data_IF_944394994377
#
_entry.id   IF_944394994377
#
_cell.length_a   1.000
_cell.length_b   1.000
_cell.length_c   1.000
_cell.angle_alpha   90.00
_cell.angle_beta   90.00
_cell.angle_gamma   90.00
#
_symmetry.space_group_name_H-M   'P 1'
#
loop_
_entity.id
_entity.type
_entity.pdbx_description
1 polymer ?
#
# COMPACT_ATOMS: atom_id res chain seq x y z
N UNK A 1 -3.03 8.73 -11.56
CA UNK A 1 -2.80 8.67 -10.06
C UNK A 1 -3.54 10.11 -9.61
N UNK A 2 -3.71 9.85 -8.37
CA UNK A 2 -4.12 11.49 -7.78
C UNK A 2 -3.05 12.13 -7.12
N UNK A 3 -2.98 13.47 -6.63
CA UNK A 3 -2.74 14.26 -6.00
C UNK A 3 -2.94 15.04 -4.90
N UNK A 4 -3.94 14.99 -4.11
CA UNK A 4 -4.51 15.46 -3.36
C UNK A 4 -4.04 14.91 -1.80
N UNK A 5 -2.85 13.70 -2.26
CA UNK A 5 -2.29 13.11 -1.19
C UNK A 5 -1.30 12.50 -1.85
N UNK A 6 -0.04 13.18 -0.83
CA UNK A 6 0.86 12.37 -1.46
C UNK A 6 1.43 10.81 -0.82
N UNK A 7 1.90 10.29 -1.29
CA UNK A 7 2.41 8.48 -1.21
C UNK A 7 3.54 8.85 0.12
N UNK A 8 3.68 8.25 0.61
CA UNK A 8 4.68 8.37 1.91
C UNK A 8 4.89 6.80 2.24
N UNK A 9 4.94 5.94 1.83
CA UNK A 9 5.54 4.77 2.15
C UNK A 9 6.24 4.05 2.90
N UNK A 10 5.97 3.34 4.23
CA UNK A 10 6.89 2.85 5.59
C UNK A 10 7.59 1.80 4.77
N UNK A 11 8.73 1.83 5.46
CA UNK A 11 10.02 1.04 5.32
C UNK A 11 10.07 -0.54 6.30
N UNK A 12 10.74 -1.31 5.47
CA UNK A 12 11.21 -2.42 6.46
C UNK A 12 12.75 -2.43 5.96
N UNK A 13 13.55 -3.30 7.26
CA UNK A 13 15.26 -3.87 6.51
C UNK A 13 14.94 -5.33 6.29
N UNK A 14 15.34 -5.26 4.93
CA UNK A 14 15.69 -6.63 4.01
C UNK A 14 17.03 -7.58 4.76
N UNK A 15 17.17 -8.46 4.70
CA UNK A 15 18.18 -9.16 5.08
C UNK A 15 18.64 -10.11 3.55
N UNK A 16 19.88 -9.93 3.24
CA UNK A 16 19.97 -10.95 1.91
C UNK A 16 21.34 -11.38 2.52
N UNK A 17 21.38 -12.88 2.37
CA UNK A 17 22.53 -13.55 2.88
C UNK A 17 23.22 -14.52 2.20
N UNK A 18 24.47 -14.53 2.49
CA UNK A 18 25.25 -15.55 1.78
C UNK A 18 25.97 -16.68 2.93
N UNK A 19 26.31 -17.92 1.69
CA UNK A 19 27.40 -19.05 3.12
C UNK A 19 28.47 -18.24 3.45
N UNK A 20 29.20 -17.49 2.70
CA UNK A 20 30.52 -17.07 2.96
C UNK A 20 30.65 -15.84 3.74
N UNK A 21 29.61 -14.66 3.03
CA UNK A 21 29.45 -13.69 3.61
C UNK A 21 28.37 -13.06 5.36
N UNK A 22 27.75 -14.09 5.59
CA UNK A 22 26.78 -13.32 6.47
C UNK A 22 25.82 -13.28 5.46
N UNK A 23 25.03 -11.75 6.53
CA UNK A 23 23.84 -10.82 6.18
C UNK A 23 24.29 -9.77 5.54
N UNK A 24 23.53 -8.86 4.65
CA UNK A 24 23.80 -7.42 4.55
C UNK A 24 22.04 -7.12 4.66
N UNK A 25 21.86 -5.83 5.12
CA UNK A 25 20.55 -4.74 5.21
C UNK A 25 20.64 -4.35 4.51
N UNK A 26 19.41 -3.64 3.84
CA UNK A 26 18.72 -2.85 2.84
C UNK A 26 17.02 -2.79 3.25
N UNK A 27 16.39 -1.44 3.45
CA UNK A 27 15.73 -0.57 3.20
C UNK A 27 14.69 -1.23 2.33
N UNK A 28 13.71 -1.28 2.41
CA UNK A 28 12.65 -1.65 1.67
C UNK A 28 11.72 -0.70 1.85
N UNK A 29 11.19 -0.41 0.94
CA UNK A 29 9.58 0.55 1.07
C UNK A 29 8.49 -0.67 0.72
N UNK A 30 7.52 -0.27 1.69
CA UNK A 30 6.28 -1.19 1.33
C UNK A 30 4.95 -0.13 0.86
N UNK A 31 4.37 -0.96 -0.04
CA UNK A 31 3.22 -0.20 -0.21
C UNK A 31 1.91 -0.82 -0.32
N UNK A 32 0.69 0.10 0.36
CA UNK A 32 -0.49 -0.11 0.43
C UNK A 32 -1.17 -0.84 -0.80
N UNK A 33 -1.96 -2.14 -1.38
CA UNK A 33 -2.54 -2.51 -2.04
C UNK A 33 -3.69 -1.66 -2.54
N UNK A 34 -4.02 -1.21 -3.91
CA UNK A 34 -4.98 -0.21 -4.44
C UNK A 34 -5.93 -0.53 -3.68
N UNK A 35 -7.29 -1.17 -3.51
CA UNK A 35 -8.28 -1.83 -3.41
C UNK A 35 -8.71 -0.90 -2.20
N UNK A 36 -7.73 -0.47 -0.82
CA UNK A 36 -8.00 0.27 -0.13
C UNK A 36 -7.95 1.68 0.29
N UNK A 37 -7.12 2.14 -1.10
CA UNK A 37 -6.87 3.77 -1.56
C UNK A 37 -8.53 4.48 -1.61
N UNK A 38 -8.38 5.96 -1.35
CA UNK A 38 -9.17 6.69 -1.86
C UNK A 38 -9.00 6.34 -3.12
N UNK A 39 -10.01 6.42 -3.92
CA UNK A 39 -10.34 6.72 -5.38
C UNK A 39 -11.40 7.70 -5.54
N UNK A 40 -11.21 9.01 -6.48
CA UNK A 40 -12.00 9.98 -6.72
C UNK A 40 -12.10 10.46 -8.28
N UNK A 41 -13.35 11.16 -8.79
CA UNK A 41 -13.27 11.72 -10.02
C UNK A 41 -11.86 12.74 -10.26
N UNK A 42 -11.22 12.67 -11.41
CA UNK A 42 -9.76 13.46 -11.59
C UNK A 42 -9.91 14.95 -11.44
N UNK A 43 -11.10 15.87 -11.40
CA UNK A 43 -11.10 16.80 -11.20
C UNK A 43 -11.69 17.13 -9.67
N UNK A 44 -11.75 16.64 -8.58
CA UNK A 44 -12.85 16.66 -7.90
C UNK A 44 -12.67 15.95 -6.83
N UNK A 45 -13.36 15.51 -5.75
CA UNK A 45 -13.12 14.95 -4.56
C UNK A 45 -14.36 14.52 -4.75
N UNK A 46 -15.08 14.08 -5.15
CA UNK A 46 -16.46 12.87 -5.56
C UNK A 46 -16.13 11.50 -5.65
N UNK A 47 -16.39 10.78 -4.73
CA UNK A 47 -15.62 9.42 -4.64
C UNK A 47 -16.29 8.52 -5.74
N UNK A 48 -15.41 7.60 -6.65
CA UNK A 48 -15.65 7.17 -7.86
C UNK A 48 -16.22 5.53 -7.76
N UNK A 49 -15.65 5.28 -5.97
CA UNK A 49 -16.17 4.47 -5.33
C UNK A 49 -16.54 4.68 -3.89
N UNK A 50 -17.66 4.16 -3.37
CA UNK A 50 -18.04 4.11 -1.86
C UNK A 50 -18.99 3.18 -1.53
N UNK A 51 -18.00 2.90 -0.09
CA UNK A 51 -18.67 1.26 0.35
C UNK A 51 -18.49 0.20 -0.72
N UNK A 52 -19.51 -0.45 -1.23
CA UNK A 52 -19.37 -1.65 -2.05
C UNK A 52 -19.87 -1.23 -3.63
N UNK A 53 -20.04 0.33 -4.07
CA UNK A 53 -20.54 0.68 -5.11
C UNK A 53 -19.73 1.92 -6.07
N UNK A 54 -19.81 1.95 -6.93
CA UNK A 54 -19.06 2.11 -8.14
C UNK A 54 -19.81 3.47 -8.32
N UNK A 55 -19.84 4.85 -8.41
CA UNK A 55 -20.10 5.87 -8.99
C UNK A 55 -20.65 5.93 -10.60
N UNK A 56 -21.94 5.50 -10.99
CA UNK A 56 -22.16 5.75 -12.44
C UNK A 56 -22.10 6.27 -13.54
N UNK A 57 -22.13 7.91 -13.01
CA UNK A 57 -21.37 8.69 -13.74
C UNK A 57 -20.50 9.46 -14.39
N UNK A 58 -19.47 8.50 -13.08
CA UNK A 58 -17.37 8.59 -13.73
C UNK A 58 -17.52 7.22 -14.56
N UNK A 59 -18.05 6.08 -14.21
CA UNK A 59 -17.97 4.77 -13.97
C UNK A 59 -18.77 3.87 -15.07
N UNK A 60 -19.38 4.47 -16.05
CA UNK A 60 -20.42 3.86 -17.04
C UNK A 60 -20.04 2.57 -17.46
N UNK A 61 -18.67 2.73 -17.42
CA UNK A 61 -17.79 1.54 -18.43
C UNK A 61 -16.49 1.57 -17.58
N UNK A 62 -15.76 0.60 -17.48
CA UNK A 62 -14.23 0.34 -16.89
C UNK A 62 -13.48 1.33 -17.72
N UNK A 63 -13.55 1.59 -19.24
CA UNK A 63 -12.53 2.46 -19.50
C UNK A 63 -12.81 4.35 -19.10
N UNK A 64 -13.84 4.27 -19.37
CA UNK A 64 -14.47 5.92 -18.51
C UNK A 64 -13.78 5.74 -16.85
N UNK A 65 -14.28 4.81 -16.24
CA UNK A 65 -14.08 4.76 -14.88
C UNK A 65 -12.73 4.68 -14.43
N UNK A 66 -11.58 4.13 -15.41
CA UNK A 66 -9.95 4.32 -15.46
C UNK A 66 -9.40 5.57 -15.98
N UNK A 67 -9.97 5.93 -16.77
CA UNK A 67 -9.85 7.52 -17.35
C UNK A 67 -9.80 8.44 -16.28
N UNK A 68 -11.50 8.76 -15.92
CA UNK A 68 -12.10 9.15 -15.01
C UNK A 68 -11.80 9.77 -13.38
N UNK A 69 -11.35 8.92 -13.02
CA UNK A 69 -10.83 8.24 -11.48
C UNK A 69 -9.34 7.93 -11.14
N UNK A 70 -8.84 8.72 -10.50
CA UNK A 70 -7.91 8.45 -9.79
C UNK A 70 -7.20 7.93 -8.62
N UNK A 71 -6.16 6.98 -8.09
CA UNK A 71 -5.97 6.86 -7.04
C UNK A 71 -5.23 7.68 -5.87
N UNK A 72 -5.49 7.72 -4.97
CA UNK A 72 -5.00 9.11 -3.81
C UNK A 72 -3.61 8.13 -3.79
N UNK A 73 -2.31 8.94 -3.06
CA UNK A 73 -1.69 8.46 -1.74
C UNK A 73 -1.88 8.13 -0.72
N UNK A 74 -1.14 7.76 -0.26
CA UNK A 74 -1.45 7.91 1.59
C UNK A 74 -0.13 8.09 2.45
N UNK A 75 -0.45 9.45 3.26
CA UNK A 75 0.47 9.70 3.90
C UNK A 75 1.09 8.83 5.38
N UNK A 76 2.10 9.34 5.85
CA UNK A 76 2.69 8.26 6.50
C UNK A 76 1.56 8.35 8.06
N UNK A 77 0.83 9.33 8.52
CA UNK A 77 -0.28 9.39 9.19
C UNK A 77 -1.22 8.42 9.15
N UNK A 78 -1.23 8.66 7.59
CA UNK A 78 -2.95 7.17 7.50
C UNK A 78 -2.29 6.52 7.53
N UNK A 79 -1.44 6.01 7.51
CA UNK A 79 -0.82 4.33 7.26
C UNK A 79 -1.15 3.83 8.71
N UNK A 80 -0.49 4.73 9.56
CA UNK A 80 -1.29 4.14 10.82
C UNK A 80 -2.35 4.50 11.54
N UNK A 81 -3.07 5.46 11.26
CA UNK A 81 -4.15 6.46 12.22
C UNK A 81 -5.68 5.80 11.26
N UNK A 82 -5.28 5.60 9.49
CA UNK A 82 -6.44 4.88 8.94
C UNK A 82 -6.48 3.48 8.78
N UNK A 83 -5.20 3.13 8.46
CA UNK A 83 -5.50 1.77 7.53
C UNK A 83 -4.72 0.61 9.15
N UNK A 84 -3.77 1.16 9.95
CA UNK A 84 -3.96 0.12 10.96
C UNK A 84 -2.28 -0.25 10.62
N UNK A 85 -1.41 0.15 9.35
CA UNK A 85 0.04 0.46 9.46
C UNK A 85 0.90 0.67 10.07
N UNK A 86 1.61 -0.20 11.16
CA UNK A 86 2.48 0.62 11.95
C UNK A 86 4.43 0.42 11.27
N UNK A 87 4.82 1.46 11.08
CA UNK A 87 5.95 0.81 10.67
C UNK A 87 7.08 0.79 12.21
N UNK A 88 8.17 -0.82 12.04
CA UNK A 88 8.52 -1.14 13.01
C UNK A 88 10.04 -1.03 12.64
N UNK A 89 11.12 -0.57 13.53
CA UNK A 89 12.50 -1.44 13.14
C UNK A 89 13.09 -1.98 12.30
N UNK A 90 12.33 -3.40 12.51
CA UNK A 90 12.48 -4.54 11.39
C UNK A 90 11.61 -5.07 11.21
N UNK A 91 10.27 -4.62 10.96
CA UNK A 91 9.22 -5.00 10.71
C UNK A 91 8.13 -4.19 10.32
N UNK A 92 6.76 -4.78 10.23
CA UNK A 92 5.23 -4.04 9.90
C UNK A 92 4.49 -4.77 10.83
N UNK A 93 3.87 -4.07 11.44
CA UNK A 93 2.31 -4.48 12.23
C UNK A 93 1.20 -3.98 11.58
N UNK A 94 0.69 -5.42 11.04
CA UNK A 94 -1.29 -4.75 10.72
C UNK A 94 -1.97 -5.02 11.38
N UNK A 95 -2.84 -4.13 12.06
CA UNK A 95 -3.96 -4.59 13.07
C UNK A 95 -5.00 -4.38 11.54
N UNK A 96 -6.22 -5.36 12.32
CA UNK A 96 -7.26 -6.21 11.97
C UNK A 96 -8.35 -4.92 11.32
N UNK A 97 -8.49 -3.87 12.60
CA UNK A 97 -9.94 -3.45 12.45
C UNK A 97 -9.34 -1.84 12.92
N UNK A 98 -9.19 -0.68 12.41
CA UNK A 98 -9.11 0.23 12.63
C UNK A 98 -10.17 1.66 11.93
N UNK A 99 -10.30 1.84 13.54
CA UNK A 99 -11.62 2.89 13.28
C UNK A 99 -10.83 4.23 13.21
N UNK A 100 -11.29 4.96 12.51
CA UNK A 100 -10.91 7.01 12.33
C UNK A 100 -12.21 7.46 11.82
N UNK A 101 -12.21 8.85 11.87
CA UNK A 101 -12.43 9.78 11.91
C UNK A 101 -13.71 9.76 10.87
N UNK A 102 -13.79 9.60 9.62
CA UNK A 102 -14.67 8.77 8.82
C UNK A 102 -14.79 7.55 8.23
N UNK A 103 -15.23 6.51 9.14
CA UNK A 103 -15.24 4.87 9.13
C UNK A 103 -14.31 4.10 10.16
N UNK A 104 -14.80 3.51 9.46
CA UNK A 104 -13.79 1.91 9.75
C UNK A 104 -12.87 0.94 9.18
N UNK A 105 -11.89 0.93 9.00
CA UNK A 105 -10.69 -0.14 7.79
C UNK A 105 -10.72 -1.57 8.46
N UNK A 106 -10.69 -2.20 7.64
CA UNK A 106 -10.84 -3.88 7.85
C UNK A 106 -9.76 -4.49 7.17
N UNK A 107 -8.73 -4.97 8.08
CA UNK A 107 -7.38 -5.65 7.34
C UNK A 107 -7.00 -4.87 6.45
N UNK A 108 -5.68 -5.35 5.60
CA UNK A 108 -4.62 -5.04 4.66
C UNK A 108 -3.94 -5.83 3.97
N UNK A 109 -3.45 -5.47 2.72
CA UNK A 109 -2.43 -6.30 2.23
C UNK A 109 -1.23 -5.01 1.50
N UNK A 110 0.04 -5.47 2.13
CA UNK A 110 1.24 -4.67 1.12
C UNK A 110 1.83 -5.39 0.22
N UNK A 111 2.88 -5.06 -0.35
CA UNK A 111 3.69 -5.67 -1.08
C UNK A 111 5.29 -4.64 -0.47
N UNK A 112 6.41 -5.53 -0.58
CA UNK A 112 7.46 -4.84 -1.09
C UNK A 112 8.14 -4.22 -1.91
N UNK A 113 9.02 -3.59 -1.87
CA UNK A 113 9.23 -2.31 -3.34
C UNK A 113 10.77 -2.76 -3.04
N UNK A 114 11.21 -2.50 -4.45
CA UNK A 114 12.34 -2.21 -4.57
C UNK A 114 12.20 -0.46 -5.69
N UNK A 115 12.60 0.30 -5.05
CA UNK A 115 12.75 1.49 -5.38
C UNK A 115 11.02 2.15 -4.95
N UNK A 116 10.36 3.45 -5.65
CA UNK A 116 9.69 3.96 -5.50
C UNK A 116 8.27 3.22 -6.75
N UNK A 117 8.20 2.41 -7.31
CA UNK A 117 7.63 2.34 -9.03
C UNK A 117 7.73 0.90 -9.79
N UNK A 118 8.29 -0.26 -8.92
CA UNK A 118 8.64 -1.68 -8.62
C UNK A 118 8.25 -2.56 -7.22
N UNK A 119 7.54 -3.75 -7.63
CA UNK A 119 7.73 -4.42 -6.85
C UNK A 119 8.80 -5.34 -6.64
N UNK A 120 9.27 -5.70 -5.06
CA UNK A 120 10.82 -6.29 -4.95
C UNK A 120 10.38 -8.05 -5.15
N UNK A 121 11.04 -8.61 -6.60
CA UNK A 121 10.92 -9.73 -6.84
C UNK A 121 11.98 -10.27 -6.15
N UNK A 122 11.89 -12.01 -5.32
CA UNK A 122 12.27 -12.70 -5.02
C UNK A 122 12.00 -13.94 -6.01
N UNK A 123 13.57 -14.48 -6.50
CA UNK A 123 13.36 -15.37 -6.90
C UNK A 123 13.98 -16.96 -6.16
N UNK A 124 12.94 -17.61 -5.27
CA UNK A 124 13.01 -18.53 -4.74
C UNK A 124 13.66 -19.63 -5.04
N UNK A 125 13.52 -20.04 -6.08
CA UNK A 125 14.41 -21.47 -6.68
C UNK A 125 15.69 -21.79 -6.38
N UNK A 126 15.57 -22.71 -5.25
CA UNK A 126 16.86 -23.11 -4.53
C UNK A 126 17.72 -21.35 -3.39
N UNK A 127 16.38 -21.48 -3.04
CA UNK A 127 17.22 -20.15 -2.45
C UNK A 127 15.78 -20.63 -0.66
N UNK A 128 16.32 -19.95 0.44
CA UNK A 128 15.54 -19.95 1.86
C UNK A 128 15.24 -18.58 1.94
N UNK A 129 13.98 -18.65 2.29
CA UNK A 129 13.09 -17.46 2.64
C UNK A 129 12.80 -17.22 4.03
N UNK A 130 13.37 -16.49 5.02
CA UNK A 130 12.70 -16.55 6.59
C UNK A 130 12.36 -15.05 7.11
N UNK A 131 11.07 -15.02 8.00
CA UNK A 131 10.50 -14.20 8.60
C UNK A 131 10.18 -14.51 9.68
N UNK A 132 10.16 -13.78 10.74
CA UNK A 132 9.73 -13.77 12.23
C UNK A 132 7.98 -13.46 11.97
N UNK A 133 7.57 -13.95 13.13
CA UNK A 133 5.73 -13.39 12.93
C UNK A 133 5.34 -13.30 14.37
#
# INVERSE_FOLDING_TARGET
AGYMEQEEKPYITLKECTLSGGCTSKQAKLTLDANWRWIHHTSGYENCYTGDAWNPNFCSDPVACARDCALEGVSADKYRNTYGIEQLQNGVKLNFVTDHQFGTNVGSRLYIMDGDDKYKMFYLKNREFAIDV
#
